data_IF_134221099980
#
_entry.id   IF_134221099980
#
_cell.length_a   1.000
_cell.length_b   1.000
_cell.length_c   1.000
_cell.angle_alpha   90.00
_cell.angle_beta   90.00
_cell.angle_gamma   90.00
#
_symmetry.space_group_name_H-M   'P 1'
#
loop_
_entity.id
_entity.type
_entity.pdbx_description
1 polymer ?
#
# COMPACT_ATOMS: atom_id res chain seq x y z
N UNK A 1 -8.76 -11.98 32.45
CA UNK A 1 -7.22 -12.29 32.50
C UNK A 1 -7.18 -13.74 31.91
N UNK A 2 -7.52 -15.10 32.32
CA UNK A 2 -7.81 -16.05 32.10
C UNK A 2 -7.21 -15.91 30.27
N UNK A 3 -8.90 -16.09 30.17
CA UNK A 3 -9.08 -16.19 28.61
C UNK A 3 -8.26 -15.55 27.68
N UNK A 4 -7.45 -14.73 27.88
CA UNK A 4 -6.83 -13.92 26.86
C UNK A 4 -5.49 -14.01 26.90
N UNK A 5 -4.54 -14.82 28.15
CA UNK A 5 -3.45 -15.69 27.62
C UNK A 5 -3.66 -17.17 26.89
N UNK A 6 -4.69 -17.64 27.50
CA UNK A 6 -5.27 -18.84 26.51
C UNK A 6 -5.68 -18.56 25.30
N UNK A 7 -6.22 -17.81 24.79
CA UNK A 7 -5.95 -17.15 23.50
C UNK A 7 -4.88 -16.75 22.72
N UNK A 8 -3.90 -16.06 23.48
CA UNK A 8 -2.60 -16.01 22.94
C UNK A 8 -2.12 -16.97 22.73
N UNK A 9 -1.79 -17.74 23.66
CA UNK A 9 -0.89 -19.35 23.75
C UNK A 9 -1.92 -19.80 22.06
N UNK A 10 -2.92 -19.97 21.45
CA UNK A 10 -3.77 -20.74 20.90
C UNK A 10 -3.44 -19.65 19.34
N UNK A 11 -3.61 -18.80 19.38
CA UNK A 11 -3.07 -17.36 18.46
C UNK A 11 -1.35 -17.85 18.33
N UNK A 12 -0.27 -18.36 18.83
CA UNK A 12 1.06 -18.40 18.73
C UNK A 12 0.85 -19.69 18.48
N UNK A 13 0.14 -20.89 18.76
CA UNK A 13 -0.23 -22.24 18.04
C UNK A 13 -0.47 -22.12 16.84
N UNK A 14 -1.24 -21.25 16.08
CA UNK A 14 -1.89 -21.41 15.31
C UNK A 14 -0.55 -20.79 13.90
N UNK A 15 0.46 -19.42 14.33
CA UNK A 15 0.85 -19.23 13.75
C UNK A 15 2.37 -19.95 13.56
N UNK A 16 2.68 -21.12 14.02
CA UNK A 16 3.41 -21.63 14.21
C UNK A 16 2.96 -23.43 13.62
N UNK A 17 1.51 -23.59 13.44
CA UNK A 17 1.27 -24.90 12.51
C UNK A 17 1.30 -25.36 13.62
N UNK A 18 0.78 -25.55 15.34
CA UNK A 18 0.62 -26.36 15.88
C UNK A 18 -0.75 -26.54 16.04
N UNK A 19 -1.72 -26.09 16.13
CA UNK A 19 -3.18 -26.75 16.27
C UNK A 19 -3.95 -27.81 15.46
N UNK A 20 -4.53 -28.52 16.28
CA UNK A 20 -5.13 -30.14 15.71
C UNK A 20 -6.30 -29.48 14.73
N UNK A 21 -6.72 -30.00 13.47
CA UNK A 21 -7.68 -29.81 12.69
C UNK A 21 -8.99 -29.41 13.37
N UNK A 22 -9.65 -29.72 14.72
CA UNK A 22 -10.74 -29.80 15.22
C UNK A 22 -10.85 -28.05 15.89
N UNK A 23 -9.62 -27.88 16.58
CA UNK A 23 -9.21 -26.48 17.10
C UNK A 23 -9.07 -25.26 16.66
N UNK A 24 -8.80 -25.83 14.95
CA UNK A 24 -8.07 -25.22 13.63
C UNK A 24 -9.39 -24.46 13.58
N UNK A 25 -10.21 -24.99 13.03
CA UNK A 25 -11.91 -24.59 12.63
C UNK A 25 -12.75 -23.81 13.63
N UNK A 26 -12.77 -24.22 14.66
CA UNK A 26 -12.85 -23.29 15.92
C UNK A 26 -12.53 -21.91 16.18
N UNK A 27 -10.64 -22.30 15.83
CA UNK A 27 -10.11 -20.91 15.82
C UNK A 27 -10.37 -20.24 14.85
N UNK A 28 -10.44 -20.26 13.50
CA UNK A 28 -10.99 -19.96 12.20
C UNK A 28 -12.30 -19.27 12.72
N UNK A 29 -12.92 -19.77 12.74
CA UNK A 29 -14.74 -19.62 12.94
C UNK A 29 -14.70 -17.96 13.38
N UNK A 30 -14.00 -18.38 14.81
CA UNK A 30 -13.74 -17.04 16.02
C UNK A 30 -12.97 -16.15 15.00
N UNK A 31 -12.31 -16.30 14.55
CA UNK A 31 -10.97 -15.38 13.84
C UNK A 31 -11.76 -14.38 12.90
N UNK A 32 -12.72 -14.94 12.38
CA UNK A 32 -13.80 -14.20 10.95
C UNK A 32 -14.86 -13.85 11.81
N UNK A 33 -15.37 -13.65 13.07
CA UNK A 33 -16.44 -13.19 13.92
C UNK A 33 -15.96 -12.08 15.01
N UNK A 34 -15.00 -12.29 15.49
CA UNK A 34 -14.33 -11.62 16.66
C UNK A 34 -13.03 -10.29 15.79
N UNK A 35 -13.50 -9.14 15.61
CA UNK A 35 -12.50 -8.59 15.31
C UNK A 35 -11.42 -8.10 16.44
N UNK A 36 -11.81 -8.36 18.23
CA UNK A 36 -10.59 -8.22 18.47
C UNK A 36 -9.64 -9.39 19.22
N UNK A 37 -9.89 -10.65 18.45
CA UNK A 37 -9.74 -11.34 18.75
C UNK A 37 -8.49 -11.50 17.29
N UNK A 38 -8.65 -11.03 16.09
CA UNK A 38 -7.90 -10.59 15.17
C UNK A 38 -7.08 -9.91 15.39
N UNK A 39 -7.20 -8.51 15.91
CA UNK A 39 -6.28 -7.48 15.90
C UNK A 39 -5.28 -8.29 16.85
N UNK A 40 -5.49 -8.98 18.02
CA UNK A 40 -4.25 -9.77 18.99
C UNK A 40 -3.86 -10.57 17.70
N UNK A 41 -4.23 -11.57 17.08
CA UNK A 41 -3.79 -12.03 16.20
C UNK A 41 -2.21 -11.43 15.17
N UNK A 42 -2.45 -10.17 14.70
CA UNK A 42 -1.76 -9.38 14.44
C UNK A 42 -0.73 -9.01 15.21
N UNK A 43 -1.01 -8.40 16.37
CA UNK A 43 -0.06 -8.08 17.38
C UNK A 43 0.82 -9.67 17.76
N UNK A 44 0.55 -10.32 17.73
CA UNK A 44 1.00 -12.00 17.86
C UNK A 44 2.05 -12.37 17.06
N UNK A 45 1.44 -11.57 15.42
CA UNK A 45 2.51 -11.86 14.01
C UNK A 45 3.52 -10.99 14.37
N UNK A 46 3.43 -9.94 15.01
CA UNK A 46 4.40 -9.19 14.99
C UNK A 46 5.80 -9.42 16.06
N UNK A 47 4.84 -9.60 17.51
CA UNK A 47 5.61 -10.46 18.32
C UNK A 47 6.91 -11.46 18.06
N UNK A 48 5.98 -12.62 17.09
CA UNK A 48 7.07 -13.78 16.89
C UNK A 48 7.97 -13.33 15.58
N UNK A 49 8.22 -12.69 15.27
CA UNK A 49 8.89 -12.00 14.55
C UNK A 49 9.98 -11.34 15.06
N UNK A 50 9.51 -10.64 15.60
CA UNK A 50 10.62 -9.95 17.02
C UNK A 50 11.64 -11.10 17.59
N UNK A 51 10.71 -12.00 18.24
CA UNK A 51 11.32 -13.16 19.24
C UNK A 51 12.29 -14.15 17.73
N UNK A 52 12.25 -13.79 17.05
CA UNK A 52 12.77 -14.78 15.82
C UNK A 52 13.63 -13.64 15.21
N UNK A 53 13.89 -12.44 15.10
CA UNK A 53 15.09 -11.62 15.05
C UNK A 53 15.89 -11.46 16.40
N UNK A 54 15.23 -11.62 17.32
CA UNK A 54 16.14 -12.01 18.70
C UNK A 54 17.02 -13.37 19.13
N UNK A 55 16.93 -14.11 18.26
CA UNK A 55 17.14 -15.34 18.82
C UNK A 55 16.08 -16.13 19.80
N UNK A 56 15.42 -15.50 20.68
CA UNK A 56 14.09 -15.73 21.53
C UNK A 56 13.34 -17.36 21.29
N UNK A 57 13.36 -17.91 20.19
CA UNK A 57 12.28 -18.65 19.56
C UNK A 57 13.51 -19.92 20.29
N UNK A 58 13.04 -21.24 20.34
CA UNK A 58 13.53 -22.25 20.57
C UNK A 58 13.76 -22.88 18.96
N UNK A 59 14.54 -23.73 19.22
CA UNK A 59 14.74 -24.70 17.75
C UNK A 59 13.71 -25.16 17.31
N UNK A 60 12.94 -25.80 17.94
CA UNK A 60 11.41 -26.43 17.31
C UNK A 60 10.52 -25.20 16.81
N UNK A 61 10.42 -24.18 17.64
CA UNK A 61 9.99 -22.81 16.97
C UNK A 61 10.37 -22.06 15.78
N UNK A 62 11.36 -21.86 15.69
CA UNK A 62 12.41 -21.47 14.83
C UNK A 62 11.90 -21.88 13.49
N UNK A 63 12.07 -23.93 13.36
CA UNK A 63 11.63 -24.55 12.50
C UNK A 63 10.13 -24.69 11.38
N UNK A 64 9.37 -24.40 12.93
CA UNK A 64 8.13 -24.07 12.83
C UNK A 64 7.61 -22.96 12.00
N UNK A 65 8.78 -21.75 12.70
CA UNK A 65 8.66 -20.32 12.02
C UNK A 65 8.71 -20.56 10.43
N UNK A 66 10.08 -20.86 10.39
CA UNK A 66 10.55 -20.86 8.93
C UNK A 66 9.76 -21.70 8.30
N UNK A 67 9.36 -22.97 8.24
CA UNK A 67 8.22 -23.94 7.27
C UNK A 67 6.49 -23.82 7.06
N UNK A 68 6.06 -22.72 8.14
CA UNK A 68 4.85 -22.31 8.45
C UNK A 68 4.21 -21.05 8.33
N UNK A 69 4.83 -20.45 9.05
CA UNK A 69 4.89 -18.57 9.40
C UNK A 69 5.91 -17.92 8.03
N UNK A 70 6.54 -18.35 7.23
CA UNK A 70 6.74 -18.03 6.35
C UNK A 70 6.96 -18.43 4.66
N UNK A 71 5.75 -18.76 4.84
CA UNK A 71 5.15 -19.64 3.82
C UNK A 71 4.80 -18.51 2.76
N UNK A 72 4.54 -17.02 3.17
CA UNK A 72 3.89 -15.72 2.57
C UNK A 72 4.77 -15.05 2.18
N UNK A 73 4.59 -14.55 1.08
CA UNK A 73 6.08 -13.37 0.45
C UNK A 73 5.92 -12.35 1.27
N UNK A 74 4.02 -11.55 2.00
CA UNK A 74 3.94 -10.56 2.79
C UNK A 74 4.98 -10.55 4.47
N UNK A 75 4.86 -12.01 4.68
CA UNK A 75 5.81 -12.54 6.17
C UNK A 75 7.36 -12.40 5.60
N UNK A 76 7.34 -12.32 4.61
CA UNK A 76 9.20 -12.57 4.41
C UNK A 76 9.37 -11.25 4.25
N UNK A 77 8.47 -10.10 3.46
CA UNK A 77 8.96 -8.73 3.44
C UNK A 77 8.94 -8.15 5.36
N UNK A 78 7.76 -8.20 6.06
CA UNK A 78 7.74 -8.02 7.38
C UNK A 78 9.05 -8.30 8.33
N UNK A 79 9.32 -9.78 7.78
CA UNK A 79 10.78 -10.35 8.89
C UNK A 79 12.22 -9.35 8.01
N UNK A 80 11.77 -9.04 6.99
CA UNK A 80 13.22 -8.21 6.13
C UNK A 80 13.30 -6.81 6.59
N UNK A 81 11.83 -6.53 7.32
CA UNK A 81 12.28 -4.84 7.99
C UNK A 81 12.42 -5.03 9.55
N UNK A 82 12.17 -6.01 10.14
CA UNK A 82 12.25 -5.95 11.65
C UNK A 82 14.22 -6.77 11.80
N UNK A 83 14.27 -7.05 10.52
CA UNK A 83 15.99 -7.46 10.64
C UNK A 83 16.64 -6.47 10.15
N UNK A 84 16.05 -5.21 9.52
CA UNK A 84 16.67 -4.18 8.88
C UNK A 84 16.50 -2.99 10.36
N UNK A 85 15.62 -3.22 11.01
CA UNK A 85 15.61 -2.41 12.38
C UNK A 85 16.42 -2.84 13.21
N UNK A 86 16.33 -3.86 13.22
CA UNK A 86 17.82 -4.58 14.72
C UNK A 86 18.98 -4.09 14.02
N UNK A 87 19.28 -4.31 12.76
CA UNK A 87 20.71 -3.72 12.33
C UNK A 87 21.21 -2.24 12.70
N UNK A 88 19.97 -1.29 12.40
CA UNK A 88 20.24 -0.03 12.90
C UNK A 88 20.24 0.68 14.48
N UNK A 89 19.72 -0.69 15.36
CA UNK A 89 19.72 -0.31 16.89
C UNK A 89 21.13 -0.62 17.45
N UNK A 90 21.84 -1.92 16.73
CA UNK A 90 22.93 -1.91 16.96
C UNK A 90 24.41 -1.50 16.45
N UNK A 91 23.99 -0.32 15.33
CA UNK A 91 24.95 -0.11 15.15
C UNK A 91 24.88 1.78 15.47
N UNK A 92 23.89 1.64 16.54
CA UNK A 92 24.63 2.86 17.53
C UNK A 92 26.28 3.04 17.61
N UNK A 93 26.71 4.23 17.50
CA UNK A 93 28.37 3.63 17.70
C UNK A 93 28.47 4.43 18.74
N UNK A 94 28.76 3.31 19.79
CA UNK A 94 29.48 2.96 21.01
C UNK A 94 30.80 4.11 20.98
N UNK A 95 30.80 4.82 21.30
CA UNK A 95 32.25 6.08 21.49
C UNK A 95 33.15 5.39 22.52
N UNK A 96 34.08 4.67 22.42
CA UNK A 96 35.22 4.17 23.06
C UNK A 96 35.09 4.96 24.06
N UNK A 97 35.26 4.69 25.11
CA UNK A 97 35.89 5.42 26.57
C UNK A 97 36.15 4.46 27.23
N UNK A 98 37.74 3.97 27.14
CA UNK A 98 38.52 3.00 28.08
C UNK A 98 38.72 3.15 29.25
N UNK A 99 38.47 2.34 29.63
CA UNK A 99 39.33 2.04 31.09
C UNK A 99 38.66 0.35 31.86
N UNK A 100 39.90 -0.47 31.35
CA UNK A 100 40.42 -1.60 32.36
C UNK A 100 39.61 -2.32 33.58
N UNK A 101 39.24 -3.76 33.13
CA UNK A 101 39.27 -4.44 34.25
C UNK A 101 40.66 -4.53 34.90
N UNK A 102 40.33 -5.74 36.30
CA UNK A 102 40.89 -6.70 36.49
C UNK A 102 39.48 -8.10 36.73
N UNK A 103 40.78 -9.03 37.39
CA UNK A 103 39.48 -9.97 36.69
C UNK A 103 39.09 -10.82 38.59
N UNK A 104 38.20 -11.80 38.45
CA UNK A 104 38.20 -12.59 39.65
C UNK A 104 37.08 -13.66 39.50
N UNK A 105 37.88 -14.73 39.46
CA UNK A 105 37.14 -16.45 39.01
C UNK A 105 36.59 -16.57 40.38
N UNK A 106 35.17 -17.40 40.06
CA UNK A 106 34.61 -18.82 40.67
C UNK A 106 33.27 -19.05 40.09
N UNK A 107 33.82 -20.17 39.57
CA UNK A 107 32.83 -21.35 39.40
C UNK A 107 32.24 -22.49 40.77
N UNK A 108 30.97 -22.24 40.32
CA UNK A 108 30.20 -23.15 41.14
C UNK A 108 29.30 -23.72 40.51
N UNK A 109 28.23 -24.69 40.06
CA UNK A 109 27.49 -25.34 39.16
C UNK A 109 26.10 -25.16 39.96
N UNK A 110 25.26 -24.43 39.33
CA UNK A 110 23.70 -25.10 39.76
C UNK A 110 22.24 -25.77 38.50
N UNK A 111 21.72 -26.85 38.94
CA UNK A 111 21.26 -27.26 38.67
C UNK A 111 19.30 -26.95 38.06
N UNK A 112 18.90 -26.55 36.85
CA UNK A 112 17.90 -26.25 36.46
C UNK A 112 17.08 -24.77 36.77
N UNK A 113 15.57 -24.31 36.68
CA UNK A 113 15.07 -24.79 34.98
C UNK A 113 15.15 -23.91 34.01
N UNK A 114 14.44 -24.33 32.81
CA UNK A 114 14.14 -23.05 31.91
C UNK A 114 12.81 -22.46 32.08
N UNK A 115 13.20 -20.98 32.32
CA UNK A 115 12.51 -19.80 32.54
C UNK A 115 12.18 -19.24 31.41
N UNK A 116 10.92 -19.14 31.22
CA UNK A 116 10.73 -17.89 30.18
C UNK A 116 11.32 -16.69 29.47
N UNK A 117 11.45 -16.75 28.55
CA UNK A 117 12.39 -15.46 27.79
C UNK A 117 11.43 -14.50 27.56
N UNK A 118 12.19 -13.32 28.54
CA UNK A 118 11.63 -12.43 28.72
C UNK A 118 11.29 -11.23 27.46
N UNK A 119 9.99 -11.70 27.24
CA UNK A 119 9.48 -10.36 26.28
C UNK A 119 10.08 -8.94 26.93
N UNK A 120 10.05 -8.35 25.89
CA UNK A 120 11.04 -6.67 25.70
C UNK A 120 10.17 -5.74 26.15
N UNK A 121 9.25 -5.94 26.47
CA UNK A 121 8.35 -5.43 27.15
C UNK A 121 8.57 -5.23 28.94
N UNK A 122 9.58 -6.24 29.12
CA UNK A 122 10.25 -5.78 30.41
C UNK A 122 11.48 -4.90 30.55
N UNK A 123 11.59 -4.69 29.61
CA UNK A 123 13.00 -4.39 29.06
C UNK A 123 12.94 -2.46 28.93
N UNK A 124 11.17 -2.00 28.56
CA UNK A 124 11.30 -0.65 28.84
C UNK A 124 11.10 -0.03 30.46
N UNK A 125 11.31 -0.11 31.26
CA UNK A 125 11.80 0.52 32.62
C UNK A 125 12.78 0.80 32.38
N UNK A 126 14.34 0.14 31.91
CA UNK A 126 15.34 0.54 32.14
C UNK A 126 16.23 1.91 31.64
N UNK A 127 15.27 2.03 30.51
CA UNK A 127 15.62 3.31 29.88
C UNK A 127 15.63 4.82 30.61
N UNK A 128 14.60 5.01 31.59
CA UNK A 128 14.56 5.90 31.90
C UNK A 128 15.56 6.33 33.63
N UNK A 129 16.66 5.70 33.51
CA UNK A 129 17.48 5.77 34.95
C UNK A 129 18.46 6.69 34.47
N UNK A 130 18.50 7.91 34.61
CA UNK A 130 19.27 8.85 34.03
C UNK A 130 20.00 9.18 35.54
N UNK A 131 21.22 9.41 35.88
CA UNK A 131 21.50 9.52 36.59
C UNK A 131 22.45 10.61 36.19
N UNK A 132 21.68 11.76 36.58
CA UNK A 132 23.03 13.05 36.53
C UNK A 132 22.66 14.69 36.91
N UNK A 133 22.15 15.20 37.98
CA UNK A 133 21.48 15.82 38.91
C UNK A 133 21.79 17.72 37.63
N UNK A 134 22.17 17.54 36.55
CA UNK A 134 22.65 19.25 36.11
C UNK A 134 21.31 19.48 34.89
N UNK A 135 19.80 18.15 34.34
CA UNK A 135 18.95 18.52 33.43
C UNK A 135 18.09 18.92 34.13
N UNK A 136 17.92 19.19 35.66
CA UNK A 136 16.76 19.66 36.63
C UNK A 136 16.12 20.25 35.96
N UNK A 137 16.51 21.59 34.71
CA UNK A 137 15.58 23.10 34.37
C UNK A 137 15.09 22.75 32.84
N UNK A 138 15.45 21.18 32.41
CA UNK A 138 14.70 20.93 30.51
C UNK A 138 13.65 19.89 30.76
N UNK A 139 13.96 19.72 31.94
CA UNK A 139 12.84 18.22 32.48
C UNK A 139 11.44 18.87 33.08
N UNK A 140 11.67 20.29 33.50
CA UNK A 140 10.44 21.10 33.84
C UNK A 140 9.90 21.91 32.98
N UNK A 141 10.55 22.00 31.82
CA UNK A 141 10.53 22.33 29.97
C UNK A 141 9.00 21.55 30.08
N UNK A 142 9.56 20.21 29.45
CA UNK A 142 8.72 18.97 29.25
C UNK A 142 7.84 18.57 30.39
N UNK A 143 7.58 18.72 31.63
CA UNK A 143 7.07 18.44 32.12
C UNK A 143 5.36 19.37 32.14
N UNK A 144 5.94 20.66 31.80
CA UNK A 144 4.68 21.55 31.39
C UNK A 144 4.57 21.54 30.34
N UNK A 145 5.16 21.14 28.83
CA UNK A 145 4.64 20.65 27.79
C UNK A 145 3.50 19.68 28.03
N UNK A 146 4.14 18.84 28.70
CA UNK A 146 2.88 17.16 28.98
C UNK A 146 1.55 17.77 29.89
N UNK A 147 1.81 18.52 30.96
CA UNK A 147 0.26 19.10 31.61
C UNK A 147 -0.13 19.93 30.71
N UNK A 148 0.47 20.66 29.94
CA UNK A 148 -0.60 22.01 29.30
C UNK A 148 -1.31 21.04 27.97
N UNK A 149 -0.17 20.69 27.17
CA UNK A 149 -0.53 19.23 25.91
C UNK A 149 -1.52 18.05 26.87
N UNK A 150 -1.30 17.48 27.40
CA UNK A 150 -2.33 16.67 28.43
C UNK A 150 -3.43 17.24 29.04
N UNK A 151 -3.64 18.24 29.48
CA UNK A 151 -4.65 18.53 29.71
C UNK A 151 -5.61 19.41 28.31
N UNK A 152 -4.98 20.06 27.67
CA UNK A 152 -5.48 20.05 26.36
C UNK A 152 -6.18 18.78 25.59
N UNK A 153 -5.16 18.18 25.41
CA UNK A 153 -5.86 16.65 24.86
C UNK A 153 -6.74 16.15 25.69
N UNK A 154 -6.86 15.73 27.07
CA UNK A 154 -7.81 15.57 27.94
C UNK A 154 -8.95 16.02 28.06
N UNK A 155 -8.87 17.42 27.50
CA UNK A 155 -10.15 18.76 27.19
C UNK A 155 -10.61 18.34 25.76
N UNK A 156 -9.54 17.98 24.73
CA UNK A 156 -10.43 17.41 23.62
C UNK A 156 -11.36 16.31 23.42
N UNK A 157 -10.22 15.27 24.60
CA UNK A 157 -11.18 14.20 24.93
C UNK A 157 -12.67 13.91 25.36
N UNK A 158 -12.59 14.86 26.48
CA UNK A 158 -13.57 15.03 26.93
C UNK A 158 -14.93 16.02 26.13
N UNK A 159 -14.45 16.28 25.50
CA UNK A 159 -15.06 17.46 24.27
C UNK A 159 -15.83 15.83 23.30
N UNK A 160 -14.98 14.91 22.69
CA UNK A 160 -15.67 14.11 22.03
C UNK A 160 -16.35 12.85 22.96
N UNK A 161 -16.17 12.91 24.36
CA UNK A 161 -17.57 12.18 25.45
C UNK A 161 -18.90 12.78 25.34
N UNK A 162 -18.65 14.14 25.38
CA UNK A 162 -19.76 14.99 24.92
C UNK A 162 -20.42 14.82 23.62
N UNK A 163 -19.79 14.91 22.77
CA UNK A 163 -20.94 14.50 21.02
C UNK A 163 -21.18 13.03 21.58
N UNK A 164 -20.18 12.27 21.81
CA UNK A 164 -20.80 10.39 22.18
C UNK A 164 -22.20 10.54 22.88
N UNK A 165 -22.20 11.37 23.78
CA UNK A 165 -23.04 10.90 24.75
C UNK A 165 -24.62 11.67 24.08
N UNK A 166 -24.69 12.67 23.34
CA UNK A 166 -25.66 13.45 22.33
C UNK A 166 -26.02 12.14 21.37
N UNK A 167 -24.86 11.23 21.02
CA UNK A 167 -26.16 10.49 19.81
C UNK A 167 -26.19 9.47 20.72
N UNK A 168 -25.89 9.04 21.84
CA UNK A 168 -26.65 7.93 23.08
C UNK A 168 -28.07 7.99 23.38
N UNK A 169 -28.24 9.13 23.58
CA UNK A 169 -29.80 9.01 24.27
C UNK A 169 -30.99 9.37 23.05
N UNK A 170 -30.31 8.86 22.01
CA UNK A 170 -31.26 9.23 20.66
C UNK A 170 -31.13 7.68 19.77
N UNK A 171 -30.60 6.99 20.73
CA UNK A 171 -30.38 5.66 20.21
C UNK A 171 -30.73 4.77 21.41
N UNK A 172 -31.89 4.83 22.23
CA UNK A 172 -32.83 3.35 22.39
C UNK A 172 -33.57 3.07 21.17
N UNK A 173 -32.53 1.58 21.17
CA UNK A 173 -33.20 0.66 20.24
C UNK A 173 -35.04 0.04 20.88
N UNK A 174 -36.14 0.63 20.01
CA UNK A 174 -37.27 0.07 20.01
C UNK A 174 -36.90 -1.22 18.99
N UNK A 175 -37.50 -1.85 19.83
CA UNK A 175 -37.65 -3.22 18.48
C UNK A 175 -38.00 -2.84 17.43
N UNK A 176 -37.33 -3.56 16.35
CA UNK A 176 -37.91 -3.27 14.77
C UNK A 176 -39.20 -3.73 14.64
N UNK A 177 -39.95 -3.13 14.37
CA UNK A 177 -41.15 -2.85 14.01
C UNK A 177 -41.21 -3.66 12.31
N UNK A 178 -41.81 -4.52 12.15
CA UNK A 178 -41.39 -5.41 10.80
C UNK A 178 -41.58 -4.19 9.69
N UNK A 179 -42.06 -2.60 9.99
CA UNK A 179 -42.55 -1.91 8.74
C UNK A 179 -40.97 -1.18 8.54
N UNK A 180 -39.82 -1.07 9.87
CA UNK A 180 -38.68 -0.76 9.49
C UNK A 180 -37.49 -1.40 9.19
N UNK A 181 -38.23 -2.74 8.32
CA UNK A 181 -37.32 -3.50 8.14
C UNK A 181 -37.64 -3.88 6.65
N UNK A 182 -38.19 -2.91 6.05
CA UNK A 182 -39.37 -3.37 4.67
C UNK A 182 -38.47 -2.01 4.22
N UNK A 183 -38.52 -1.23 4.67
CA UNK A 183 -38.34 0.38 3.91
C UNK A 183 -36.75 0.00 3.25
N UNK A 184 -35.85 -0.86 4.22
CA UNK A 184 -34.61 -0.35 3.29
C UNK A 184 -34.64 -1.69 2.26
N UNK A 185 -35.56 -2.33 1.70
CA UNK A 185 -36.19 -3.49 0.94
C UNK A 185 -36.31 -2.79 -0.03
N UNK A 186 -37.32 -1.77 0.05
CA UNK A 186 -38.11 -1.15 -0.68
C UNK A 186 -37.53 0.13 -1.22
N UNK A 187 -36.25 0.64 -0.98
CA UNK A 187 -35.58 1.73 -1.53
C UNK A 187 -33.95 0.53 -2.49
N UNK A 188 -33.77 -0.24 -1.78
CA UNK A 188 -32.85 -0.96 -3.24
C UNK A 188 -33.65 -1.88 -4.41
N UNK A 189 -35.23 -1.77 -4.09
CA UNK A 189 -35.83 -2.25 -5.15
C UNK A 189 -36.19 -1.09 -6.15
N UNK A 190 -36.36 0.32 -5.85
CA UNK A 190 -36.85 1.30 -6.42
C UNK A 190 -35.02 1.93 -6.88
N UNK A 191 -34.18 2.02 -5.77
CA UNK A 191 -32.92 1.93 -7.00
C UNK A 191 -32.60 1.10 -8.43
N UNK A 192 -32.20 -0.41 -8.07
CA UNK A 192 -32.67 -0.93 -9.07
C UNK A 192 -33.86 -0.89 -10.14
N UNK A 193 -34.63 -0.39 -9.98
CA UNK A 193 -35.53 0.08 -10.89
C UNK A 193 -35.12 1.31 -12.09
N UNK A 194 -34.77 2.42 -11.10
CA UNK A 194 -34.03 3.65 -11.79
C UNK A 194 -32.88 3.21 -12.71
N UNK A 195 -31.73 2.38 -11.85
CA UNK A 195 -30.71 1.95 -12.86
C UNK A 195 -31.15 1.31 -14.01
N UNK A 196 -31.66 0.57 -14.13
CA UNK A 196 -32.67 -0.43 -15.19
C UNK A 196 -33.25 0.33 -16.35
N UNK A 197 -34.12 1.68 -15.95
CA UNK A 197 -34.45 2.81 -16.73
C UNK A 197 -33.52 3.52 -17.71
N UNK A 198 -32.49 3.59 -16.52
CA UNK A 198 -31.30 4.59 -17.22
C UNK A 198 -30.12 3.55 -18.33
N UNK A 199 -30.10 2.39 -17.75
CA UNK A 199 -29.19 1.95 -18.62
C UNK A 199 -30.32 1.46 -19.96
N UNK A 200 -31.61 1.36 -20.28
CA UNK A 200 -32.86 1.30 -21.11
C UNK A 200 -32.44 2.66 -22.27
N UNK A 201 -32.01 3.76 -21.32
CA UNK A 201 -32.36 5.03 -22.14
C UNK A 201 -30.68 5.48 -22.46
N UNK A 202 -29.91 4.43 -22.27
CA UNK A 202 -28.72 4.52 -22.64
C UNK A 202 -28.37 3.93 -24.01
N UNK A 203 -28.97 2.25 -24.11
CA UNK A 203 -29.40 1.28 -25.03
C UNK A 203 -29.81 2.00 -25.92
N UNK A 204 -30.94 2.82 -26.10
CA UNK A 204 -31.81 3.53 -26.78
C UNK A 204 -31.39 4.22 -27.52
N UNK A 205 -30.06 5.10 -26.86
CA UNK A 205 -29.78 6.11 -27.36
C UNK A 205 -28.54 5.55 -28.67
N UNK A 206 -27.92 4.54 -28.05
CA UNK A 206 -27.10 3.66 -28.39
C UNK A 206 -27.61 2.94 -29.57
N UNK A 207 -28.62 2.50 -29.80
CA UNK A 207 -29.01 2.51 -30.96
C UNK A 207 -29.55 2.94 -32.13
N UNK A 208 -29.65 4.30 -31.50
CA UNK A 208 -30.22 5.21 -32.33
C UNK A 208 -29.55 6.05 -33.07
N UNK A 209 -28.02 6.14 -32.60
CA UNK A 209 -26.62 6.75 -32.60
C UNK A 209 -25.88 5.64 -33.93
N UNK A 210 -26.19 4.10 -34.27
CA UNK A 210 -25.59 3.63 -34.51
C UNK A 210 -26.68 3.20 -35.59
N UNK A 211 -28.05 3.39 -35.92
CA UNK A 211 -28.97 4.14 -37.18
C UNK A 211 -28.73 4.72 -38.04
N UNK A 212 -28.53 5.98 -37.13
CA UNK A 212 -27.91 7.22 -38.13
C UNK A 212 -26.48 7.27 -38.91
N UNK A 213 -25.78 6.76 -37.87
CA UNK A 213 -24.67 6.20 -38.33
C UNK A 213 -24.62 5.27 -40.20
N UNK A 214 -25.62 4.28 -39.54
CA UNK A 214 -26.16 3.16 -40.70
C UNK A 214 -26.53 4.32 -42.23
N UNK A 215 -27.94 4.88 -41.95
CA UNK A 215 -27.82 6.10 -42.77
C UNK A 215 -27.15 6.61 -43.57
N UNK A 216 -26.14 7.38 -42.70
CA UNK A 216 -25.16 8.36 -43.11
C UNK A 216 -24.37 7.21 -44.21
N UNK A 217 -23.81 5.99 -44.01
CA UNK A 217 -22.93 5.12 -44.45
C UNK A 217 -23.78 4.77 -45.91
N UNK A 218 -25.23 4.22 -45.82
CA UNK A 218 -25.88 3.92 -46.97
C UNK A 218 -26.18 5.48 -47.74
N UNK A 219 -26.47 6.51 -47.39
CA UNK A 219 -26.28 7.88 -47.84
C UNK A 219 -24.88 8.13 -48.79
N UNK A 220 -23.97 8.18 -48.31
CA UNK A 220 -22.38 8.19 -48.95
C UNK A 220 -21.97 6.76 -49.47
N UNK A 221 -22.45 5.70 -49.76
CA UNK A 221 -22.39 5.05 -50.53
C UNK A 221 -23.14 5.30 -52.00
N UNK A 222 -24.48 5.72 -51.67
CA UNK A 222 -25.25 5.92 -53.08
C UNK A 222 -24.65 6.88 -53.71
N UNK A 223 -24.01 7.90 -53.01
CA UNK A 223 -23.21 9.04 -53.63
C UNK A 223 -22.11 8.72 -54.05
N UNK A 224 -21.01 7.78 -53.42
CA UNK A 224 -20.13 7.06 -54.43
C UNK A 224 -19.99 5.86 -55.66
N UNK A 225 -21.38 5.33 -55.74
CA UNK A 225 -21.87 4.47 -56.66
C UNK A 225 -21.97 5.63 -58.07
N UNK A 226 -22.61 6.92 -57.93
CA UNK A 226 -22.44 7.75 -58.80
C UNK A 226 -20.85 8.47 -59.49
N UNK A 227 -20.22 8.95 -58.29
CA UNK A 227 -18.61 9.26 -58.86
C UNK A 227 -17.85 8.19 -58.86
N UNK A 228 -18.00 7.00 -58.95
CA UNK A 228 -17.08 5.89 -59.72
C UNK A 228 -17.06 5.73 -60.98
N UNK A 229 -17.82 6.31 -61.74
CA UNK A 229 -18.13 6.02 -63.18
C UNK A 229 -17.20 8.02 -63.74
N UNK A 230 -16.95 8.99 -62.82
CA UNK A 230 -16.28 9.82 -63.80
C UNK A 230 -14.84 10.02 -62.79
N UNK A 231 -13.86 10.32 -63.70
CA UNK A 231 -12.39 10.36 -62.98
C UNK A 231 -11.65 9.01 -62.93
N UNK A 232 -11.04 8.38 -63.69
CA UNK A 232 -9.70 7.77 -63.19
C UNK A 232 -8.85 8.74 -63.64
N UNK A 233 -7.69 8.90 -62.84
CA UNK A 233 -6.75 9.11 -63.27
C UNK A 233 -5.46 8.62 -61.66
N UNK A 234 -4.16 8.35 -62.18
CA UNK A 234 -3.47 7.20 -61.30
C UNK A 234 -2.61 8.67 -60.73
N UNK A 235 -1.97 8.39 -59.48
CA UNK A 235 -0.48 8.56 -59.19
C UNK A 235 -0.67 8.34 -57.92
N UNK A 236 -0.02 7.84 -56.88
CA UNK A 236 0.41 8.40 -55.72
C UNK A 236 0.15 8.44 -54.64
N UNK A 237 0.43 7.23 -53.37
CA UNK A 237 0.04 7.50 -52.30
C UNK A 237 1.61 7.94 -51.65
N UNK A 238 1.71 9.06 -51.39
CA UNK A 238 2.63 9.36 -50.00
C UNK A 238 2.71 8.43 -49.44
N UNK A 239 3.43 8.08 -48.77
CA UNK A 239 4.00 7.03 -47.59
C UNK A 239 3.97 7.94 -46.63
N UNK A 240 2.89 8.03 -45.34
CA UNK A 240 3.23 8.89 -43.97
C UNK A 240 4.59 8.47 -43.37
N UNK A 241 5.33 9.04 -43.48
CA UNK A 241 6.79 8.91 -42.52
C UNK A 241 6.05 9.08 -41.28
N UNK A 242 5.42 8.39 -40.71
CA UNK A 242 4.99 8.58 -39.26
C UNK A 242 5.86 8.09 -38.24
N UNK A 243 7.07 9.04 -37.87
CA UNK A 243 7.68 8.65 -36.49
C UNK A 243 7.37 7.94 -35.48
N UNK A 244 7.78 6.30 -35.33
CA UNK A 244 7.25 5.17 -34.27
C UNK A 244 7.23 5.66 -33.17
N UNK A 245 6.08 5.63 -32.66
CA UNK A 245 5.97 6.20 -31.92
C UNK A 245 5.60 4.80 -30.57
N UNK A 246 6.05 4.24 -29.71
CA UNK A 246 5.47 3.30 -28.45
C UNK A 246 4.76 3.76 -27.38
N UNK A 247 3.54 3.67 -26.74
CA UNK A 247 2.65 3.83 -25.87
C UNK A 247 2.95 2.78 -25.32
N UNK A 248 3.49 3.41 -23.95
CA UNK A 248 3.54 2.49 -22.34
C UNK A 248 2.34 2.91 -21.14
N UNK A 249 1.66 1.92 -21.23
CA UNK A 249 0.94 2.40 -19.68
C UNK A 249 1.49 1.96 -18.58
N UNK A 250 1.65 2.84 -17.85
CA UNK A 250 2.04 2.52 -16.33
C UNK A 250 0.96 2.60 -15.16
N UNK A 251 0.38 1.82 -14.74
CA UNK A 251 -0.55 2.14 -13.35
C UNK A 251 0.49 1.92 -12.21
N UNK A 252 -0.06 2.71 -10.79
CA UNK A 252 -0.05 2.33 -9.76
C UNK A 252 -0.63 1.58 -9.28
N UNK A 253 -0.05 0.62 -8.47
CA UNK A 253 -0.95 -0.87 -7.87
C UNK A 253 -0.25 -2.46 -8.22
N UNK A 254 1.40 -2.28 -7.95
CA UNK A 254 1.92 -3.01 -8.02
C UNK A 254 2.33 -3.54 -6.30
N UNK A 255 1.08 -3.73 -5.75
CA UNK A 255 1.31 -4.59 -4.73
C UNK A 255 0.19 -5.86 -4.99
N UNK A 256 1.16 -6.99 -5.03
CA UNK A 256 0.69 -8.43 -4.31
C UNK A 256 -0.38 -8.98 -5.38
N UNK A 257 0.49 -9.59 -6.70
CA UNK A 257 0.93 -11.10 -7.05
C UNK A 257 1.96 -10.96 -8.10
N UNK A 258 2.74 -11.55 -7.68
CA UNK A 258 4.04 -11.97 -8.22
C UNK A 258 5.13 -11.27 -8.94
N UNK A 259 6.46 -12.14 -8.66
CA UNK A 259 7.80 -10.81 -9.24
C UNK A 259 7.48 -10.89 -10.59
N UNK A 260 6.34 -10.04 -11.18
CA UNK A 260 6.61 -9.59 -12.63
C UNK A 260 6.82 -8.52 -13.03
N UNK A 261 7.96 -7.51 -12.66
CA UNK A 261 8.18 -6.51 -13.48
C UNK A 261 8.20 -6.22 -14.81
N UNK A 262 6.87 -5.12 -15.12
CA UNK A 262 6.53 -4.75 -16.33
C UNK A 262 7.42 -5.30 -17.35
N UNK A 263 7.93 -6.34 -17.86
CA UNK A 263 8.56 -6.47 -19.33
C UNK A 263 8.28 -5.76 -19.78
N UNK A 264 8.79 -4.87 -20.58
CA UNK A 264 8.49 -3.55 -21.86
C UNK A 264 9.33 -4.70 -23.62
N UNK A 265 9.31 -4.84 -23.92
CA UNK A 265 9.82 -5.14 -25.14
C UNK A 265 10.20 -3.84 -26.16
N UNK A 266 10.85 -3.18 -26.66
CA UNK A 266 11.42 -2.05 -27.21
C UNK A 266 11.68 -1.92 -29.31
N UNK A 267 10.72 -2.16 -29.90
CA UNK A 267 11.31 -2.70 -31.10
C UNK A 267 12.26 -1.47 -31.97
N UNK A 268 13.31 -1.90 -32.64
CA UNK A 268 14.21 -1.51 -32.58
C UNK A 268 14.25 -0.47 -33.60
N UNK A 269 13.05 -0.11 -34.11
CA UNK A 269 12.50 1.20 -34.85
C UNK A 269 11.79 2.06 -34.35
N UNK A 270 11.76 1.73 -33.14
CA UNK A 270 10.85 3.01 -32.52
C UNK A 270 11.81 4.26 -31.93
N UNK A 271 11.72 5.43 -32.49
CA UNK A 271 12.52 6.89 -31.78
C UNK A 271 12.14 7.33 -30.65
N UNK A 272 10.77 7.04 -30.05
CA UNK A 272 10.04 7.80 -29.12
C UNK A 272 8.87 6.76 -28.40
N UNK A 273 9.42 6.44 -27.00
CA UNK A 273 8.69 5.98 -26.26
C UNK A 273 7.97 6.91 -25.18
N UNK A 274 6.15 6.92 -25.50
CA UNK A 274 5.40 7.54 -24.52
C UNK A 274 5.22 6.87 -23.28
N UNK A 275 5.16 7.04 -22.10
CA UNK A 275 4.65 6.98 -21.13
C UNK A 275 3.78 7.16 -20.40
N UNK A 276 2.49 6.75 -20.15
CA UNK A 276 1.27 6.95 -20.18
C UNK A 276 1.55 6.90 -18.16
N UNK A 277 1.43 7.44 -17.05
CA UNK A 277 0.97 7.09 -15.85
C UNK A 277 -0.28 7.50 -15.32
N UNK A 278 -1.05 6.33 -14.47
CA UNK A 278 -2.17 6.99 -14.39
C UNK A 278 -2.14 7.21 -12.38
N UNK A 279 -3.11 8.48 -12.42
CA UNK A 279 -2.84 9.36 -11.34
C UNK A 279 -3.89 8.34 -10.33
N UNK A 280 -4.04 8.35 -9.04
CA UNK A 280 -4.97 8.46 -7.65
C UNK A 280 -5.48 9.47 -7.12
N UNK A 281 -4.88 10.90 -7.31
CA UNK A 281 -5.29 11.68 -6.37
C UNK A 281 -4.62 13.01 -7.67
N UNK A 282 -5.52 14.26 -8.00
CA UNK A 282 -5.64 15.00 -9.06
C UNK A 282 -5.24 16.49 -8.04
N UNK A 283 -4.41 16.85 -7.05
CA UNK A 283 -3.87 17.59 -6.43
C UNK A 283 -3.17 18.40 -6.00
N UNK A 284 -2.53 18.15 -7.06
CA UNK A 284 -1.07 19.41 -7.42
C UNK A 284 -1.15 20.09 -8.85
N UNK A 285 -1.22 21.47 -9.23
CA UNK A 285 -0.39 22.19 -10.16
C UNK A 285 0.07 21.71 -11.25
N UNK A 286 1.38 21.09 -10.89
CA UNK A 286 2.06 20.42 -11.88
C UNK A 286 2.85 19.31 -10.98
N UNK A 287 4.01 18.36 -11.82
CA UNK A 287 4.35 17.24 -11.55
C UNK A 287 5.33 16.74 -12.64
N UNK A 288 6.53 16.29 -11.85
CA UNK A 288 7.81 16.16 -12.03
C UNK A 288 7.75 14.20 -12.27
N UNK A 289 8.21 13.95 -13.28
CA UNK A 289 8.65 12.69 -13.71
C UNK A 289 10.04 12.07 -13.41
N UNK A 290 10.75 11.35 -12.82
CA UNK A 290 12.26 11.25 -13.03
C UNK A 290 12.79 9.84 -13.25
N UNK A 291 13.11 9.67 -14.30
CA UNK A 291 13.82 8.30 -14.77
C UNK A 291 14.68 7.90 -13.69
N UNK A 292 14.93 6.43 -13.40
CA UNK A 292 16.44 6.40 -13.09
C UNK A 292 16.77 5.01 -13.23
N UNK A 293 17.75 4.45 -12.97
CA UNK A 293 18.21 3.35 -12.83
C UNK A 293 17.99 2.47 -11.18
N UNK A 294 18.25 1.28 -10.86
CA UNK A 294 18.35 1.05 -9.41
C UNK A 294 19.35 1.53 -8.82
N UNK A 295 20.46 1.70 -9.61
CA UNK A 295 21.80 2.26 -9.00
C UNK A 295 21.72 3.62 -8.75
N UNK A 296 20.11 4.18 -8.45
CA UNK A 296 19.99 5.95 -8.32
C UNK A 296 20.86 6.74 -9.80
N UNK A 297 20.81 6.03 -10.92
CA UNK A 297 21.63 7.07 -11.71
C UNK A 297 20.19 7.33 -12.27
N UNK A 298 20.52 9.18 -12.48
CA UNK A 298 19.13 9.67 -13.14
C UNK A 298 19.52 9.90 -14.65
N UNK A 299 19.03 9.63 -15.37
CA UNK A 299 18.76 8.98 -17.13
C UNK A 299 17.86 10.90 -17.16
N UNK A 300 16.23 10.90 -16.97
CA UNK A 300 15.97 11.76 -17.74
C UNK A 300 15.47 12.44 -16.56
N UNK A 301 15.35 13.63 -16.24
CA UNK A 301 13.76 14.16 -15.45
C UNK A 301 12.88 14.85 -16.46
N UNK A 302 11.62 14.93 -16.35
CA UNK A 302 10.49 16.27 -16.57
C UNK A 302 9.79 16.61 -15.66
N UNK A 303 9.57 17.94 -15.89
CA UNK A 303 9.31 18.81 -15.26
C UNK A 303 7.97 19.46 -15.55
N UNK A 304 6.95 20.00 -15.12
CA UNK A 304 5.71 20.77 -15.44
C UNK A 304 4.70 19.95 -15.89
N UNK A 305 4.73 18.84 -15.83
CA UNK A 305 3.86 17.81 -16.38
C UNK A 305 2.57 18.25 -15.73
N UNK A 306 1.52 17.99 -17.05
CA UNK A 306 -0.16 18.53 -16.44
C UNK A 306 -0.75 16.93 -16.30
N UNK A 307 -1.71 16.88 -15.24
CA UNK A 307 -2.22 15.69 -15.12
C UNK A 307 -3.67 16.08 -16.46
N UNK A 308 -3.63 14.98 -17.20
CA UNK A 308 -5.32 15.08 -17.90
C UNK A 308 -6.22 14.21 -17.55
N UNK A 309 -7.11 14.75 -17.83
CA UNK A 309 -8.66 13.78 -17.78
C UNK A 309 -8.45 12.91 -19.21
N UNK A 310 -8.67 11.40 -19.13
CA UNK A 310 -9.18 10.62 -19.61
C UNK A 310 -10.16 9.13 -19.28
N UNK A 311 -11.24 9.27 -19.56
CA UNK A 311 -12.21 8.21 -19.50
C UNK A 311 -12.61 8.48 -17.70
N UNK A 312 -12.12 9.91 -17.17
CA UNK A 312 -13.09 9.50 -16.09
C UNK A 312 -11.42 9.66 -14.92
N UNK A 313 -10.29 8.33 -15.48
CA UNK A 313 -8.99 9.01 -14.50
C UNK A 313 -8.17 9.29 -14.97
N UNK A 314 -7.58 10.39 -14.32
CA UNK A 314 -6.20 11.07 -14.42
C UNK A 314 -5.12 10.55 -15.04
N UNK A 315 -4.67 11.07 -16.08
CA UNK A 315 -3.44 10.50 -16.51
C UNK A 315 -2.09 11.81 -16.86
N UNK A 316 -1.24 11.45 -16.55
CA UNK A 316 0.27 12.25 -16.87
C UNK A 316 0.68 11.23 -17.95
N UNK A 317 1.27 12.09 -19.56
CA UNK A 317 1.61 11.85 -20.23
C UNK A 317 3.20 12.40 -20.62
N UNK A 318 4.32 11.50 -20.19
CA UNK A 318 5.52 11.70 -20.81
C UNK A 318 6.13 11.33 -22.18
N UNK A 319 7.43 11.78 -22.51
CA UNK A 319 8.10 10.99 -23.54
C UNK A 319 9.71 10.98 -23.47
N UNK A 320 10.33 9.72 -23.57
CA UNK A 320 11.50 9.36 -23.64
C UNK A 320 11.41 9.25 -25.00
N UNK A 321 12.97 9.20 -25.51
CA UNK A 321 13.50 8.99 -26.54
C UNK A 321 14.12 7.59 -26.35
N UNK A 322 14.19 6.52 -26.84
CA UNK A 322 14.78 5.16 -27.24
C UNK A 322 15.65 4.56 -26.39
N UNK A 323 16.51 5.59 -27.31
CA UNK A 323 18.12 5.57 -27.05
C UNK A 323 18.29 5.84 -25.49
N UNK A 324 17.83 6.42 -24.60
CA UNK A 324 17.65 6.31 -23.54
C UNK A 324 17.65 5.07 -22.60
N UNK A 325 16.93 4.09 -22.79
CA UNK A 325 15.84 2.87 -22.46
C UNK A 325 16.97 1.89 -23.17
N UNK A 326 18.20 1.60 -22.62
CA UNK A 326 18.67 0.04 -22.74
C UNK A 326 18.60 -0.77 -22.48
N UNK A 327 18.17 -2.18 -22.32
CA UNK A 327 17.96 -3.45 -21.75
C UNK A 327 18.40 -3.63 -20.34
N UNK A 328 17.49 -3.61 -18.99
CA UNK A 328 17.64 -3.90 -17.70
C UNK A 328 16.55 -2.83 -17.00
N UNK A 329 16.76 -2.64 -15.54
CA UNK A 329 15.63 -2.21 -14.63
C UNK A 329 15.96 -0.91 -14.77
N UNK A 330 14.48 -0.31 -14.69
CA UNK A 330 14.26 1.19 -14.41
C UNK A 330 13.28 2.08 -13.73
N UNK A 331 13.11 2.66 -12.88
CA UNK A 331 12.32 3.25 -11.86
C UNK A 331 12.11 4.55 -12.45
N UNK A 332 10.54 4.61 -12.89
CA UNK A 332 10.02 6.26 -12.66
C UNK A 332 9.44 6.68 -11.19
N UNK A 333 10.09 7.44 -10.95
CA UNK A 333 9.81 8.51 -9.74
C UNK A 333 8.94 9.21 -9.71
N UNK A 334 7.58 9.61 -9.68
CA UNK A 334 6.43 10.77 -10.18
C UNK A 334 6.63 11.78 -8.45
N UNK A 335 6.70 12.64 -8.63
CA UNK A 335 6.26 13.94 -7.89
C UNK A 335 4.78 14.80 -8.19
N UNK A 336 4.30 15.35 -7.20
CA UNK A 336 3.43 15.99 -7.00
C UNK A 336 4.45 17.94 -6.37
N UNK A 337 4.41 18.52 -7.15
CA UNK A 337 5.39 20.19 -6.98
C UNK A 337 3.58 20.81 -6.24
N UNK A 338 3.54 21.07 -5.19
CA UNK A 338 2.68 21.91 -4.59
C UNK A 338 3.52 23.55 -4.89
N UNK A 339 1.78 24.36 -5.04
CA UNK A 339 2.19 26.06 -4.59
C UNK A 339 3.19 26.74 -4.44
N UNK A 340 3.84 25.77 -3.47
CA UNK A 340 4.84 26.76 -2.49
C UNK A 340 6.85 26.05 -3.33
N UNK A 341 6.12 25.22 -4.21
CA UNK A 341 7.80 24.61 -5.12
C UNK A 341 7.79 23.40 -4.31
N UNK A 342 7.63 22.76 -3.67
CA UNK A 342 7.82 21.75 -2.79
C UNK A 342 7.56 20.35 -3.60
N UNK A 343 8.30 19.60 -4.14
CA UNK A 343 8.38 18.09 -4.71
C UNK A 343 7.86 17.52 -3.74
N UNK A 344 6.83 16.66 -3.82
CA UNK A 344 6.05 15.87 -2.68
C UNK A 344 6.14 14.57 -4.04
N UNK A 345 6.97 13.36 -3.68
CA UNK A 345 6.82 12.15 -3.61
C UNK A 345 4.92 11.42 -4.21
N UNK A 346 4.97 10.87 -5.40
CA UNK A 346 2.73 10.39 -5.03
C UNK A 346 3.33 8.89 -5.20
N UNK A 347 4.58 8.45 -5.66
CA UNK A 347 4.66 6.50 -6.23
C UNK A 347 5.70 6.66 -7.33
N UNK A 348 6.24 5.27 -6.99
CA UNK A 348 7.21 4.99 -8.11
C UNK A 348 7.14 3.60 -8.64
N UNK A 349 7.03 3.88 -9.98
CA UNK A 349 6.80 2.85 -11.03
C UNK A 349 8.20 1.69 -11.44
N UNK A 350 8.27 0.98 -11.51
CA UNK A 350 9.45 -0.07 -12.33
C UNK A 350 9.07 -0.66 -13.09
N UNK A 351 10.06 -0.84 -13.98
CA UNK A 351 9.82 -1.36 -15.01
C UNK A 351 10.99 -2.32 -15.70
N UNK A 352 11.50 -3.49 -16.87
CA UNK A 352 12.54 -3.63 -17.27
C UNK A 352 12.46 -3.53 -18.84
N UNK A 353 13.60 -3.02 -19.23
CA UNK A 353 13.45 -3.01 -21.13
C UNK A 353 13.88 -4.47 -21.12
N UNK A 354 13.61 -5.40 -22.18
CA UNK A 354 14.46 -6.28 -22.38
C UNK A 354 14.88 -6.01 -23.51
N UNK A 355 16.62 -6.42 -23.79
CA UNK A 355 17.03 -6.42 -24.98
C UNK A 355 16.64 -7.32 -26.07
N UNK A 356 16.59 -6.30 -27.46
CA UNK A 356 16.27 -7.19 -28.25
C UNK A 356 16.82 -7.94 -30.03
#
# INVERSE_FOLDING_TARGET
>A
MKDQVEGDIAIRQYLLGGLTAENLRQFEERLMTDDDYFQQLLAAESELIDDYVSDALTAQQSKSFETHFLCTPERHEQLRFARAFSQYGSSAPEAAGTLSAPPVTHTTASTAPVDKAASWKDYIPAFLRVQHPATGLALACSLLIIIFGGGWMLAKIRRLEKQVAQFQTDHTIPLPTDSDAQRPLEEARAQAMQLREELQRERKAHEKSEQELARQREQNRSGSETAIQAQRPASGVPKPERAAAFAIALSTGLTRDAGGLQKVSIPPHVTNVQFTLELETDEYPNYRATLQTPERREIVTREKLKARSRNGSKIITFTIPARHLSGGDYLVILAGITTNGEAKNLGTYTFRVLDN
#
